data_IF_912275066099
#
_entry.id   IF_912275066099
#
_cell.length_a   1.000
_cell.length_b   1.000
_cell.length_c   1.000
_cell.angle_alpha   90.00
_cell.angle_beta   90.00
_cell.angle_gamma   90.00
#
_symmetry.space_group_name_H-M   'P 1'
#
loop_
_entity.id
_entity.type
_entity.pdbx_description
1 polymer ?
#
# COMPACT_ATOMS: atom_id res chain seq x y z
N UNK A 1 -8.38 -15.41 21.68
CA UNK A 1 -9.10 -14.45 22.14
C UNK A 1 -9.89 -13.53 21.13
N UNK A 2 -10.93 -13.27 21.53
CA UNK A 2 -12.02 -12.58 20.24
C UNK A 2 -11.63 -11.30 20.81
N UNK A 3 -11.28 -10.80 19.36
CA UNK A 3 -10.78 -9.23 19.71
C UNK A 3 -11.59 -7.81 19.72
N UNK A 4 -11.77 -7.19 20.12
CA UNK A 4 -12.22 -6.27 20.82
C UNK A 4 -13.34 -5.22 19.65
N UNK A 5 -14.25 -5.56 19.59
CA UNK A 5 -14.63 -4.56 18.02
C UNK A 5 -14.23 -3.43 17.77
N UNK A 6 -14.23 -2.61 16.57
CA UNK A 6 -13.63 -1.89 16.40
C UNK A 6 -14.17 -0.98 17.07
N UNK A 7 -13.61 0.34 17.58
CA UNK A 7 -13.84 1.58 18.29
C UNK A 7 -14.68 2.44 17.25
N UNK A 8 -16.08 2.33 17.73
CA UNK A 8 -16.84 3.09 16.72
C UNK A 8 -16.72 4.76 17.23
N UNK A 9 -16.63 5.08 16.21
CA UNK A 9 -16.37 7.01 16.65
C UNK A 9 -17.33 7.67 16.55
N UNK A 10 -17.77 7.40 17.82
CA UNK A 10 -18.72 8.51 18.48
C UNK A 10 -18.97 9.98 18.52
N UNK A 11 -17.29 10.44 18.10
CA UNK A 11 -17.10 12.02 17.81
C UNK A 11 -16.45 12.21 16.28
N UNK A 12 -16.80 12.96 15.35
CA UNK A 12 -16.25 13.45 14.16
C UNK A 12 -15.98 14.91 14.90
N UNK A 13 -14.90 14.95 13.91
CA UNK A 13 -14.21 16.67 13.54
C UNK A 13 -15.16 17.52 13.32
N UNK A 14 -15.56 18.80 13.87
CA UNK A 14 -16.13 20.02 12.88
C UNK A 14 -15.58 20.01 11.80
N UNK A 15 -16.52 20.38 11.14
CA UNK A 15 -16.35 21.12 9.76
C UNK A 15 -15.21 22.21 9.66
N UNK A 16 -14.65 22.65 8.76
CA UNK A 16 -13.90 23.93 8.87
C UNK A 16 -15.22 24.88 8.57
N UNK A 17 -15.59 25.86 10.06
CA UNK A 17 -16.07 27.33 9.64
C UNK A 17 -16.27 27.78 8.50
N UNK A 18 -14.83 28.09 8.00
CA UNK A 18 -14.51 29.24 6.73
C UNK A 18 -13.44 29.25 6.42
N UNK A 19 -12.98 30.11 5.96
CA UNK A 19 -11.48 30.42 5.32
C UNK A 19 -11.06 32.25 5.86
N UNK A 20 -10.22 32.17 6.81
CA UNK A 20 -9.72 33.62 7.52
C UNK A 20 -9.33 34.30 6.29
N UNK A 21 -10.06 35.81 6.64
CA UNK A 21 -10.26 37.15 5.80
C UNK A 21 -9.37 38.28 6.38
N UNK A 22 -8.39 37.94 7.84
CA UNK A 22 -7.53 39.27 8.41
C UNK A 22 -6.50 39.35 7.70
N UNK A 23 -5.66 40.50 7.88
CA UNK A 23 -4.07 40.38 7.25
C UNK A 23 -3.88 41.08 5.72
N UNK A 24 -2.97 40.77 5.54
CA UNK A 24 -1.97 41.76 4.33
C UNK A 24 -2.14 39.95 3.60
N UNK A 25 -2.61 39.86 2.28
CA UNK A 25 -2.11 38.53 1.36
C UNK A 25 -0.86 38.66 1.39
N UNK A 26 0.38 37.68 1.27
CA UNK A 26 1.27 37.20 1.14
C UNK A 26 1.51 35.68 0.01
N UNK A 27 2.12 36.07 -0.89
CA UNK A 27 2.53 34.78 -1.79
C UNK A 27 3.56 33.62 -1.20
N UNK A 28 3.05 32.43 -1.17
CA UNK A 28 3.72 31.55 -0.37
C UNK A 28 4.05 30.00 -1.51
N UNK A 29 4.95 29.62 -1.44
CA UNK A 29 5.48 28.26 -2.13
C UNK A 29 5.61 27.32 -0.54
N UNK A 30 4.92 26.36 -0.98
CA UNK A 30 4.68 24.72 0.24
C UNK A 30 5.43 23.69 -0.56
N UNK A 31 6.23 22.94 0.37
CA UNK A 31 6.57 21.57 0.33
C UNK A 31 5.67 20.48 -0.03
N UNK A 32 4.55 20.85 -1.01
CA UNK A 32 3.32 20.14 -1.64
C UNK A 32 3.38 20.23 -2.76
N UNK A 33 3.19 18.69 -3.30
CA UNK A 33 3.59 18.51 -4.72
C UNK A 33 2.35 17.98 -4.95
N UNK A 34 0.85 18.60 -6.37
CA UNK A 34 0.04 18.14 -6.55
C UNK A 34 -0.11 16.43 -7.34
N UNK A 35 -0.96 15.90 -6.86
CA UNK A 35 -0.61 13.91 -7.65
C UNK A 35 -2.06 14.27 -7.69
N UNK A 36 -2.13 13.89 -9.35
CA UNK A 36 -3.03 13.52 -10.37
C UNK A 36 -3.78 11.83 -9.94
N UNK A 37 -4.83 11.72 -9.32
CA UNK A 37 -5.09 10.25 -8.92
C UNK A 37 -5.99 9.88 -10.27
N UNK A 38 -5.44 9.07 -10.78
CA UNK A 38 -6.50 8.07 -12.09
C UNK A 38 -7.98 7.76 -11.17
N UNK A 39 -8.85 8.33 -12.26
CA UNK A 39 -10.32 7.77 -11.75
C UNK A 39 -10.49 6.48 -12.39
N UNK A 40 -9.98 5.37 -11.27
CA UNK A 40 -10.22 3.88 -11.22
C UNK A 40 -10.29 3.48 -10.05
N UNK A 41 -10.55 1.63 -10.22
CA UNK A 41 -10.11 0.85 -8.98
C UNK A 41 -9.21 0.07 -8.85
N UNK A 42 -8.64 -0.22 -7.66
CA UNK A 42 -7.33 -1.05 -7.32
C UNK A 42 -7.64 -2.69 -6.80
N UNK A 43 -7.21 -3.53 -6.66
CA UNK A 43 -7.41 -4.52 -6.24
C UNK A 43 -6.59 -4.97 -5.02
N UNK A 44 -7.45 -4.84 -3.95
CA UNK A 44 -6.60 -5.33 -2.28
C UNK A 44 -6.72 -6.78 -2.18
N UNK A 45 -5.92 -7.15 -1.88
CA UNK A 45 -5.05 -8.46 -1.29
C UNK A 45 -4.71 -8.28 -0.46
N UNK A 46 -4.75 -9.96 0.91
CA UNK A 46 -4.10 -9.97 1.73
C UNK A 46 -2.95 -10.82 1.66
N UNK A 47 -1.78 -10.88 2.01
CA UNK A 47 -0.44 -11.93 1.59
C UNK A 47 0.01 -12.42 3.40
N UNK A 48 -0.22 -13.17 3.28
CA UNK A 48 0.33 -13.97 4.63
C UNK A 48 1.41 -15.06 4.55
N UNK A 49 3.04 -14.41 4.85
CA UNK A 49 4.00 -15.60 4.52
C UNK A 49 4.95 -15.76 6.10
N UNK A 50 4.84 -17.08 5.54
CA UNK A 50 5.18 -17.61 7.04
C UNK A 50 6.84 -18.35 6.44
N UNK A 51 7.75 -18.14 7.77
CA UNK A 51 8.15 -17.59 9.04
C UNK A 51 7.36 -16.20 9.05
N UNK A 52 6.67 -16.05 9.64
CA UNK A 52 5.96 -14.66 10.30
C UNK A 52 6.50 -13.46 10.59
N UNK A 53 7.97 -14.07 11.56
CA UNK A 53 8.11 -12.99 12.41
C UNK A 53 9.72 -12.08 11.68
N UNK A 54 9.23 -12.37 10.12
CA UNK A 54 10.74 -11.45 9.11
C UNK A 54 10.79 -10.40 9.15
N UNK A 55 12.09 -9.18 8.80
CA UNK A 55 11.45 -7.96 8.48
C UNK A 55 11.03 -7.50 7.35
N UNK A 56 10.39 -6.73 7.93
CA UNK A 56 9.82 -5.86 6.30
C UNK A 56 10.39 -5.93 4.91
N UNK A 57 11.80 -5.71 5.39
CA UNK A 57 12.61 -5.79 3.73
C UNK A 57 13.04 -7.01 3.09
N UNK A 58 12.77 -8.20 4.22
CA UNK A 58 12.71 -9.65 3.66
C UNK A 58 11.48 -9.99 3.19
N UNK A 59 10.54 -9.41 4.04
CA UNK A 59 9.15 -9.82 3.62
C UNK A 59 8.86 -9.03 1.96
N UNK A 60 9.26 -7.95 2.00
CA UNK A 60 9.48 -7.55 0.28
C UNK A 60 10.58 -8.40 -0.93
N UNK A 61 11.23 -8.65 -0.30
CA UNK A 61 12.93 -9.68 -0.86
C UNK A 61 11.19 -10.80 -1.43
N UNK A 62 10.85 -11.68 -0.87
CA UNK A 62 9.78 -12.83 -1.00
C UNK A 62 8.92 -12.06 -1.77
N UNK A 63 8.35 -10.94 -1.54
CA UNK A 63 7.21 -10.97 -2.35
C UNK A 63 7.79 -10.21 -4.47
N UNK A 64 8.87 -9.96 -4.09
CA UNK A 64 9.53 -9.87 -5.53
C UNK A 64 9.82 -10.48 -5.76
N UNK A 65 10.54 -11.58 -5.31
CA UNK A 65 11.03 -12.88 -5.70
C UNK A 65 9.77 -13.60 -6.09
N UNK A 66 8.42 -13.70 -5.73
CA UNK A 66 7.32 -14.58 -6.10
C UNK A 66 6.83 -13.87 -7.19
N UNK A 67 6.72 -12.42 -7.27
CA UNK A 67 6.00 -11.68 -8.52
C UNK A 67 7.12 -11.86 -9.96
N UNK A 68 8.00 -12.36 -9.98
CA UNK A 68 8.98 -12.42 -10.44
C UNK A 68 8.69 -14.07 -11.42
N UNK A 69 8.95 -15.13 -9.99
CA UNK A 69 8.96 -16.23 -10.61
C UNK A 69 7.45 -16.95 -10.98
N UNK A 70 6.54 -16.17 -10.35
CA UNK A 70 5.10 -16.32 -11.18
C UNK A 70 4.45 -15.66 -11.97
N UNK A 71 5.31 -15.01 -12.45
CA UNK A 71 4.92 -13.93 -13.20
C UNK A 71 3.75 -14.51 -14.60
N UNK A 72 4.33 -15.85 -15.50
CA UNK A 72 3.39 -16.69 -16.45
C UNK A 72 2.08 -17.22 -15.91
N UNK A 73 2.24 -17.19 -14.64
CA UNK A 73 1.09 -18.30 -13.99
C UNK A 73 -0.05 -17.23 -13.34
N UNK A 74 0.29 -15.92 -13.18
CA UNK A 74 -0.38 -15.10 -12.19
C UNK A 74 -0.23 -13.77 -12.27
N UNK A 75 0.37 -13.27 -12.28
CA UNK A 75 1.06 -11.76 -12.12
C UNK A 75 0.78 -11.40 -13.79
N UNK A 76 1.44 -11.89 -14.56
CA UNK A 76 1.30 -11.59 -16.42
C UNK A 76 2.30 -9.87 -16.21
N UNK A 77 1.92 -9.00 -17.06
CA UNK A 77 2.26 -7.90 -16.80
C UNK A 77 1.75 -7.31 -15.80
N UNK A 78 1.42 -7.28 -15.15
CA UNK A 78 0.82 -6.37 -13.34
C UNK A 78 2.44 -6.32 -12.79
N UNK A 79 2.39 -4.84 -12.19
CA UNK A 79 3.41 -4.70 -11.34
C UNK A 79 2.48 -4.77 -10.34
N UNK A 80 2.95 -5.91 -9.06
CA UNK A 80 1.97 -5.40 -7.53
C UNK A 80 2.77 -4.62 -7.04
N UNK A 81 2.26 -3.67 -6.02
CA UNK A 81 2.94 -2.81 -4.90
C UNK A 81 2.31 -3.53 -3.31
N UNK A 82 3.15 -3.44 -2.40
CA UNK A 82 3.01 -4.17 -1.48
C UNK A 82 3.60 -3.12 -0.50
N UNK A 83 3.15 -3.14 0.78
CA UNK A 83 3.13 -2.45 2.11
C UNK A 83 4.28 -3.22 3.24
N UNK A 84 5.09 -4.64 2.64
CA UNK A 84 5.88 -4.74 3.57
C UNK A 84 5.44 -5.73 4.65
N UNK A 85 3.76 -5.94 4.53
CA UNK A 85 3.61 -6.67 5.71
C UNK A 85 2.54 -7.69 5.20
N UNK A 86 1.45 -7.34 4.81
CA UNK A 86 -0.40 -8.06 4.64
C UNK A 86 -0.53 -7.14 3.34
N UNK A 87 -0.45 -6.15 2.94
CA UNK A 87 -1.09 -5.48 1.72
C UNK A 87 -0.59 -5.25 0.39
N UNK A 88 -1.18 -5.84 -0.50
CA UNK A 88 -0.57 -6.10 -1.76
C UNK A 88 -1.92 -5.22 -2.84
N UNK A 89 -1.53 -4.82 -3.75
CA UNK A 89 -2.27 -3.91 -4.73
C UNK A 89 -1.99 -4.08 -6.10
N UNK A 90 -2.69 -4.71 -6.57
CA UNK A 90 -2.81 -4.26 -7.83
C UNK A 90 -3.59 -3.64 -9.08
N UNK A 91 -3.71 -3.18 -10.43
CA UNK A 91 -4.17 -2.37 -10.97
C UNK A 91 -5.17 -3.15 -11.64
N UNK A 92 -5.03 -4.18 -11.82
CA UNK A 92 -6.15 -5.14 -12.62
C UNK A 92 -5.82 -6.27 -12.09
N UNK A 93 -7.15 -7.28 -11.44
CA UNK A 93 -7.12 -8.02 -11.23
C UNK A 93 -6.33 -9.67 -11.29
N UNK A 94 -5.90 -10.15 -10.02
CA UNK A 94 -5.17 -11.46 -9.92
C UNK A 94 -6.30 -12.39 -10.43
N UNK A 95 -5.81 -13.03 -11.43
CA UNK A 95 -6.52 -14.43 -11.77
C UNK A 95 -6.94 -15.69 -10.72
N UNK A 96 -7.59 -15.66 -9.45
CA UNK A 96 -7.40 -15.85 -8.05
C UNK A 96 -8.73 -16.59 -7.85
N UNK A 97 -9.60 -15.33 -7.88
CA UNK A 97 -11.37 -15.80 -7.34
C UNK A 97 -11.11 -15.04 -6.53
N UNK A 98 -12.02 -15.64 -5.01
CA UNK A 98 -11.91 -15.62 -4.32
C UNK A 98 -11.27 -16.49 -2.74
N UNK A 99 -11.01 -17.12 -3.79
CA UNK A 99 -10.31 -18.63 -2.74
C UNK A 99 -8.70 -18.17 -2.26
N UNK A 100 -7.89 -18.76 -1.47
CA UNK A 100 -6.88 -18.17 -0.98
C UNK A 100 -6.10 -19.32 -1.67
N UNK A 101 -5.06 -18.78 -2.54
CA UNK A 101 -4.01 -19.55 -3.18
C UNK A 101 -2.73 -19.44 -2.61
N UNK A 102 -2.19 -20.73 -2.05
CA UNK A 102 -0.71 -20.69 -1.25
C UNK A 102 0.35 -21.02 -2.19
N UNK A 103 1.63 -20.30 -1.98
CA UNK A 103 2.62 -20.43 -2.93
C UNK A 103 3.75 -21.14 -2.20
N UNK A 104 5.03 -22.17 -2.88
CA UNK A 104 6.14 -21.91 -2.12
C UNK A 104 6.95 -20.99 -3.15
N UNK A 105 7.81 -19.95 -2.11
CA UNK A 105 8.69 -19.45 -2.49
C UNK A 105 9.98 -19.55 -1.91
N UNK A 106 11.35 -19.94 -2.47
CA UNK A 106 12.38 -20.14 -2.78
C UNK A 106 13.38 -19.04 -3.09
N UNK A 107 13.96 -18.13 -2.11
CA UNK A 107 15.32 -16.93 -2.12
C UNK A 107 16.20 -17.76 -1.78
N UNK A 108 17.34 -17.18 -2.61
CA UNK A 108 18.46 -17.96 -3.05
C UNK A 108 19.33 -17.26 -1.71
N UNK A 109 19.69 -17.94 -0.84
CA UNK A 109 21.05 -17.46 0.52
C UNK A 109 22.16 -17.96 0.40
N UNK A 110 22.94 -16.93 1.11
CA UNK A 110 24.41 -17.12 1.40
C UNK A 110 24.46 -18.67 2.34
N UNK A 111 24.33 -19.73 0.93
CA UNK A 111 24.78 -20.93 2.09
C UNK A 111 23.15 -21.55 1.74
N UNK A 112 22.65 -21.46 2.49
CA UNK A 112 21.24 -22.40 1.81
C UNK A 112 20.15 -21.59 1.76
N UNK A 113 18.98 -22.35 0.95
CA UNK A 113 18.18 -21.34 0.10
C UNK A 113 16.81 -21.29 1.32
N UNK A 114 15.81 -19.97 1.19
CA UNK A 114 15.37 -19.82 1.99
C UNK A 114 13.99 -20.51 1.46
N UNK A 115 13.02 -21.00 1.95
CA UNK A 115 12.12 -21.42 1.58
C UNK A 115 10.86 -20.99 2.41
N UNK A 116 9.60 -20.24 1.91
CA UNK A 116 8.64 -19.48 2.84
C UNK A 116 7.49 -19.95 1.87
N UNK A 117 6.92 -20.15 2.93
CA UNK A 117 4.81 -20.30 2.53
C UNK A 117 4.01 -19.18 2.41
N UNK A 118 3.93 -19.01 1.10
CA UNK A 118 3.04 -17.25 0.88
C UNK A 118 1.53 -17.66 0.74
N UNK A 119 1.00 -16.86 0.93
CA UNK A 119 -0.53 -17.05 1.00
C UNK A 119 -1.21 -15.78 0.15
N UNK A 120 -2.02 -15.50 -0.82
CA UNK A 120 -2.26 -14.65 -1.37
C UNK A 120 -4.14 -14.90 -1.29
N UNK A 121 -5.11 -13.91 -0.75
CA UNK A 121 -6.14 -13.88 -0.41
C UNK A 121 -7.03 -12.54 -0.93
N UNK A 122 -7.67 -12.35 -1.86
CA UNK A 122 -8.83 -11.28 -2.62
C UNK A 122 -9.50 -10.63 -1.29
N UNK A 123 -8.71 -9.34 -0.77
CA UNK A 123 -9.57 -8.55 0.60
C UNK A 123 -10.79 -7.68 -0.52
N UNK A 124 -11.01 -6.79 -1.31
CA UNK A 124 -11.45 -5.69 -1.61
C UNK A 124 -11.47 -5.01 -2.84
N UNK A 125 -11.84 -4.65 -3.30
CA UNK A 125 -12.00 -3.63 -4.14
C UNK A 125 -11.87 -2.00 -3.90
N UNK A 126 -10.48 -1.17 -3.65
CA UNK A 126 -10.81 0.06 -3.21
C UNK A 126 -11.06 1.19 -4.03
N UNK A 127 -11.69 1.94 -4.31
CA UNK A 127 -12.33 3.05 -5.48
C UNK A 127 -11.04 4.43 -5.34
N UNK A 128 -10.31 4.85 -5.70
CA UNK A 128 -9.57 5.69 -6.23
C UNK A 128 -10.69 7.02 -6.74
N UNK A 129 -11.42 6.47 -7.41
CA UNK A 129 -12.68 6.90 -8.08
C UNK A 129 -13.38 8.13 -6.61
N UNK A 130 -13.58 7.13 -5.58
CA UNK A 130 -14.49 7.54 -4.43
C UNK A 130 -13.70 8.67 -4.12
N UNK A 131 -11.89 8.43 -4.03
CA UNK A 131 -11.26 9.36 -3.16
C UNK A 131 -11.43 10.47 -3.97
N UNK A 132 -11.27 11.05 -4.81
CA UNK A 132 -11.09 12.35 -5.90
C UNK A 132 -12.50 12.75 -5.88
N UNK A 133 -13.48 11.86 -5.67
CA UNK A 133 -15.05 12.75 -5.47
C UNK A 133 -15.06 13.40 -4.14
N UNK A 134 -14.61 13.21 -3.35
CA UNK A 134 -14.29 13.11 -1.74
C UNK A 134 -13.79 14.50 -1.37
N UNK A 135 -12.70 14.09 -2.14
CA UNK A 135 -11.27 15.61 -1.78
C UNK A 135 -11.94 16.72 -2.69
N UNK A 136 -12.97 16.48 -3.77
CA UNK A 136 -13.34 17.52 -4.85
C UNK A 136 -14.49 18.44 -3.78
N UNK A 137 -15.44 16.94 -3.49
CA UNK A 137 -16.63 17.42 -2.98
C UNK A 137 -17.06 17.81 -1.37
N UNK A 138 -15.87 17.63 -0.97
CA UNK A 138 -15.93 17.82 0.71
C UNK A 138 -16.83 17.34 1.91
N UNK A 139 -17.99 16.18 1.13
CA UNK A 139 -18.99 16.26 1.79
C UNK A 139 -18.91 15.09 2.31
N UNK A 140 -18.02 13.51 1.79
CA UNK A 140 -17.63 12.39 2.28
C UNK A 140 -16.58 12.47 3.13
N UNK A 141 -16.54 11.12 4.07
CA UNK A 141 -15.35 11.49 4.72
C UNK A 141 -14.05 10.44 3.60
N UNK A 142 -13.29 10.62 4.31
CA UNK A 142 -12.20 10.30 3.45
C UNK A 142 -11.64 9.00 3.20
N UNK A 143 -11.87 8.18 2.20
CA UNK A 143 -11.69 6.83 2.32
C UNK A 143 -10.31 6.64 2.40
N UNK A 144 -10.03 5.82 4.02
CA UNK A 144 -8.72 5.89 4.44
C UNK A 144 -7.67 4.53 3.88
N UNK A 145 -8.53 4.02 3.36
CA UNK A 145 -8.28 2.58 2.04
C UNK A 145 -7.61 2.96 0.91
N UNK A 146 -8.49 3.55 0.44
CA UNK A 146 -8.06 4.42 -0.66
C UNK A 146 -6.14 5.10 -0.65
N UNK A 147 -6.53 6.00 0.38
CA UNK A 147 -5.35 6.45 0.80
C UNK A 147 -3.92 6.31 0.83
N UNK A 148 -4.49 4.43 2.05
CA UNK A 148 -3.68 3.63 2.21
C UNK A 148 -2.94 2.82 0.45
N UNK A 149 -3.43 2.90 -0.29
CA UNK A 149 -3.03 2.05 -1.34
C UNK A 149 -2.70 3.01 -2.15
N UNK A 150 -2.95 4.40 -2.03
CA UNK A 150 -2.09 5.22 -2.66
C UNK A 150 -1.04 5.39 -1.94
N UNK A 151 -0.76 5.83 -0.98
CA UNK A 151 0.03 5.85 -0.01
C UNK A 151 1.35 4.63 0.24
N UNK A 152 1.02 3.26 -0.34
CA UNK A 152 1.46 2.06 -0.22
C UNK A 152 2.05 2.27 -1.94
N UNK A 153 1.86 2.36 -2.85
CA UNK A 153 2.26 2.66 -4.31
C UNK A 153 3.41 3.51 -4.32
N UNK A 154 2.77 4.25 -4.19
CA UNK A 154 4.00 5.61 -4.32
C UNK A 154 5.00 5.46 -3.13
N UNK A 155 5.36 4.95 -2.06
CA UNK A 155 6.44 4.26 -1.63
C UNK A 155 7.06 2.81 -1.74
N UNK A 156 6.74 2.58 -2.64
CA UNK A 156 6.77 1.04 -3.07
C UNK A 156 8.32 0.97 -3.49
N UNK A 157 8.28 1.33 -4.57
CA UNK A 157 10.33 1.49 -5.35
C UNK A 157 10.80 1.99 -4.09
N UNK A 158 10.69 3.20 -3.45
CA UNK A 158 11.62 4.03 -2.32
C UNK A 158 11.73 3.00 -1.11
N UNK A 159 10.95 2.04 -1.34
CA UNK A 159 11.08 1.12 -0.01
C UNK A 159 12.30 -0.42 -0.16
N UNK A 160 12.14 -0.41 -1.52
CA UNK A 160 13.09 -0.94 -2.04
C UNK A 160 14.07 -0.93 -2.46
N UNK A 161 14.66 0.59 -2.55
CA UNK A 161 15.95 0.98 -2.47
C UNK A 161 16.60 1.62 -1.76
N UNK A 162 16.01 2.33 -0.90
CA UNK A 162 16.28 2.81 0.40
C UNK A 162 15.74 2.35 1.94
N UNK A 163 16.71 2.54 3.18
CA UNK A 163 16.48 2.88 4.35
C UNK A 163 15.10 2.79 4.53
N UNK A 164 13.94 2.51 4.78
CA UNK A 164 12.80 3.39 5.33
C UNK A 164 13.27 3.66 7.02
N UNK A 165 12.30 4.66 7.04
CA UNK A 165 12.68 5.05 8.58
C UNK A 165 11.62 6.02 9.00
N UNK A 166 10.62 5.30 9.62
CA UNK A 166 9.24 5.94 9.45
C UNK A 166 8.61 6.11 8.31
N UNK A 167 8.01 7.17 7.72
CA UNK A 167 7.98 8.03 6.55
C UNK A 167 8.66 8.33 6.00
N UNK A 168 10.17 8.34 6.01
CA UNK A 168 10.99 9.01 5.50
C UNK A 168 11.88 7.72 4.91
N UNK A 169 12.60 8.12 4.24
CA UNK A 169 13.87 6.96 3.48
C UNK A 169 15.16 8.03 3.13
N UNK A 170 16.38 6.67 3.41
CA UNK A 170 17.05 7.36 3.53
C UNK A 170 18.61 6.13 2.72
N UNK A 171 19.75 6.49 2.41
CA UNK A 171 20.63 6.27 1.84
C UNK A 171 22.03 6.84 2.27
N UNK A 172 23.25 5.86 2.26
CA UNK A 172 24.44 6.02 2.08
C UNK A 172 25.09 7.45 1.55
N UNK A 173 25.84 8.02 2.18
CA UNK A 173 26.17 9.72 1.55
C UNK A 173 27.19 8.89 0.19
N UNK A 174 26.96 9.35 -0.80
CA UNK A 174 27.88 9.06 -1.78
C UNK A 174 28.61 10.16 -1.66
N UNK A 175 30.15 9.71 -2.18
CA UNK A 175 31.82 10.24 -1.60
C UNK A 175 31.96 10.54 -2.98
#
# INVERSE_FOLDING_TARGET
GVFPPPLQQVFHAPRRPGMGTVGKPIKLLANYFEVEIPKMDVYHYEVDIKPDKCPRRVNREVVEYMVQHFKPQLFGDRKPVYDGKKNIYTVLALPIGSEKVDFEVTIPGEGKDRIFKVSIRWLAKVSWRLLQETLVSGRLQVPLDSVQALDVAMRHLASMRYTPVGRSFFSPPEG
#
